data_IF_680098433664
#
_entry.id   IF_680098433664
#
_cell.length_a   1.000
_cell.length_b   1.000
_cell.length_c   1.000
_cell.angle_alpha   90.00
_cell.angle_beta   90.00
_cell.angle_gamma   90.00
#
_symmetry.space_group_name_H-M   'P 1'
#
loop_
_entity.id
_entity.type
_entity.pdbx_description
1 polymer ?
#
# COMPACT_ATOMS: atom_id res chain seq x y z
N UNK A 1 -63.07 -23.89 -75.87
CA UNK A 1 -62.59 -24.75 -74.98
C UNK A 1 -61.79 -24.03 -74.07
N UNK A 2 -62.65 -23.73 -72.61
CA UNK A 2 -62.16 -22.80 -71.57
C UNK A 2 -61.36 -23.71 -70.17
N UNK A 3 -60.27 -23.74 -69.78
CA UNK A 3 -60.03 -24.43 -69.15
C UNK A 3 -59.77 -23.56 -67.45
N UNK A 4 -60.62 -24.03 -66.74
CA UNK A 4 -60.68 -23.66 -65.66
C UNK A 4 -59.65 -24.49 -64.69
N UNK A 5 -58.38 -23.31 -64.70
CA UNK A 5 -57.88 -23.62 -63.46
C UNK A 5 -58.13 -23.36 -62.08
N UNK A 6 -58.77 -23.90 -60.92
CA UNK A 6 -58.80 -23.96 -59.96
C UNK A 6 -57.49 -24.18 -59.09
N UNK A 7 -57.51 -22.61 -58.05
CA UNK A 7 -56.45 -22.49 -57.55
C UNK A 7 -56.48 -23.27 -56.07
N UNK A 8 -55.86 -24.41 -55.28
CA UNK A 8 -56.21 -25.19 -53.95
C UNK A 8 -56.05 -23.58 -53.39
N UNK A 9 -57.27 -23.33 -52.13
CA UNK A 9 -57.46 -22.84 -51.03
C UNK A 9 -56.07 -22.87 -50.32
N UNK A 10 -55.63 -22.43 -49.73
CA UNK A 10 -54.52 -22.43 -48.72
C UNK A 10 -54.79 -23.04 -47.64
N UNK A 11 -54.83 -24.44 -47.16
CA UNK A 11 -54.83 -24.32 -45.60
C UNK A 11 -54.01 -24.40 -44.86
N UNK A 12 -54.70 -23.10 -44.08
CA UNK A 12 -53.62 -22.75 -43.27
C UNK A 12 -53.76 -23.49 -41.75
N UNK A 13 -52.79 -24.38 -41.99
CA UNK A 13 -52.33 -25.23 -40.67
C UNK A 13 -52.81 -24.69 -39.74
N UNK A 14 -53.80 -25.31 -38.57
CA UNK A 14 -54.13 -24.72 -37.71
C UNK A 14 -53.18 -25.18 -36.47
N UNK A 15 -52.08 -25.83 -37.00
CA UNK A 15 -51.05 -25.78 -35.96
C UNK A 15 -49.74 -25.13 -36.05
N UNK A 16 -50.07 -24.13 -36.50
CA UNK A 16 -49.21 -22.65 -36.50
C UNK A 16 -49.45 -21.74 -36.16
N UNK A 17 -50.44 -21.35 -35.24
CA UNK A 17 -51.43 -20.69 -34.27
C UNK A 17 -50.45 -21.02 -33.26
N UNK A 18 -49.79 -20.61 -32.63
CA UNK A 18 -49.31 -20.46 -30.95
C UNK A 18 -50.48 -20.19 -30.26
N UNK A 19 -50.90 -21.62 -29.29
CA UNK A 19 -52.53 -21.42 -28.85
C UNK A 19 -52.53 -20.05 -27.82
N UNK A 20 -53.10 -19.34 -27.87
CA UNK A 20 -53.23 -18.11 -27.38
C UNK A 20 -53.02 -18.24 -25.40
N UNK A 21 -53.01 -19.46 -24.74
CA UNK A 21 -53.52 -19.78 -23.56
C UNK A 21 -51.55 -19.91 -23.58
N UNK A 22 -50.66 -19.95 -24.36
CA UNK A 22 -48.96 -20.16 -24.59
C UNK A 22 -48.59 -18.39 -24.40
N UNK A 23 -49.01 -17.56 -25.23
CA UNK A 23 -49.06 -16.20 -25.06
C UNK A 23 -49.50 -15.92 -23.46
N UNK A 24 -50.92 -16.49 -22.93
CA UNK A 24 -51.55 -15.94 -21.91
C UNK A 24 -50.47 -16.66 -20.59
N UNK A 25 -49.85 -17.30 -21.09
CA UNK A 25 -48.60 -17.69 -20.11
C UNK A 25 -47.34 -16.60 -19.90
N UNK A 26 -47.67 -16.03 -20.82
CA UNK A 26 -46.37 -14.38 -20.69
C UNK A 26 -47.18 -13.38 -19.91
N UNK A 27 -47.93 -13.52 -19.19
CA UNK A 27 -48.85 -12.51 -18.24
C UNK A 27 -48.19 -13.16 -16.57
N UNK A 28 -48.00 -14.00 -16.67
CA UNK A 28 -47.00 -14.51 -15.23
C UNK A 28 -45.80 -13.75 -14.74
N UNK A 29 -46.12 -13.50 -13.83
CA UNK A 29 -44.49 -12.98 -12.90
C UNK A 29 -43.16 -13.12 -13.87
N UNK A 30 -42.67 -12.12 -14.25
CA UNK A 30 -41.54 -11.88 -15.02
C UNK A 30 -40.24 -12.62 -14.15
N UNK A 31 -39.52 -13.44 -15.03
CA UNK A 31 -38.44 -14.54 -14.20
C UNK A 31 -37.41 -13.35 -13.88
N UNK A 32 -36.70 -12.95 -13.08
CA UNK A 32 -36.12 -12.23 -12.24
C UNK A 32 -34.69 -12.00 -13.07
N UNK A 33 -34.66 -12.42 -13.53
CA UNK A 33 -33.42 -12.53 -14.79
C UNK A 33 -33.20 -11.35 -16.01
N UNK A 34 -35.17 -11.06 -16.20
CA UNK A 34 -35.38 -10.59 -17.60
C UNK A 34 -35.53 -9.20 -16.58
N UNK A 35 -35.47 -8.84 -15.23
CA UNK A 35 -35.48 -7.61 -14.71
C UNK A 35 -33.82 -6.64 -14.90
N UNK A 36 -34.26 -5.52 -15.33
CA UNK A 36 -33.02 -4.54 -15.31
C UNK A 36 -32.14 -4.24 -13.82
N UNK A 37 -33.08 -4.13 -12.86
CA UNK A 37 -32.62 -3.86 -11.62
C UNK A 37 -33.16 -4.94 -10.61
N UNK A 38 -32.03 -5.72 -10.21
CA UNK A 38 -33.23 -6.88 -9.43
C UNK A 38 -31.67 -6.84 -7.92
N UNK A 39 -32.69 -6.69 -6.96
CA UNK A 39 -32.35 -7.24 -5.36
C UNK A 39 -31.88 -8.25 -5.21
N UNK A 40 -31.39 -9.00 -4.05
CA UNK A 40 -31.04 -9.52 -3.26
C UNK A 40 -32.38 -10.71 -3.06
N UNK A 41 -33.41 -10.09 -2.73
CA UNK A 41 -34.45 -10.57 -2.27
C UNK A 41 -35.47 -11.09 -3.39
N UNK A 42 -35.33 -10.25 -4.47
CA UNK A 42 -36.30 -10.82 -5.47
C UNK A 42 -35.96 -11.58 -6.31
N UNK A 43 -34.45 -12.17 -6.19
CA UNK A 43 -33.94 -13.72 -6.83
C UNK A 43 -33.50 -14.87 -5.85
N UNK A 44 -33.31 -15.88 -6.11
CA UNK A 44 -33.54 -17.00 -5.04
C UNK A 44 -32.18 -16.85 -5.07
N UNK A 45 -31.94 -17.72 -3.83
CA UNK A 45 -30.70 -18.04 -2.51
C UNK A 45 -29.65 -18.54 -4.05
N UNK A 46 -28.59 -18.32 -3.99
CA UNK A 46 -27.55 -18.97 -4.71
C UNK A 46 -27.36 -19.00 -6.48
N UNK A 47 -28.82 -17.98 -6.91
CA UNK A 47 -28.73 -18.29 -7.82
C UNK A 47 -27.99 -17.88 -8.79
N UNK A 48 -26.75 -16.71 -8.55
CA UNK A 48 -25.66 -16.32 -9.43
C UNK A 48 -24.87 -17.68 -9.48
N UNK A 49 -24.34 -18.46 -8.96
CA UNK A 49 -23.56 -19.53 -8.83
C UNK A 49 -24.07 -20.92 -9.58
N UNK A 50 -25.37 -20.99 -9.49
CA UNK A 50 -25.93 -22.12 -10.21
C UNK A 50 -26.11 -21.92 -11.29
N UNK A 51 -26.97 -20.78 -12.01
CA UNK A 51 -27.56 -20.69 -13.45
C UNK A 51 -26.29 -19.29 -13.91
N UNK A 52 -26.12 -19.56 -15.20
CA UNK A 52 -25.88 -18.36 -16.47
C UNK A 52 -24.38 -17.85 -15.90
N UNK A 53 -23.48 -17.98 -16.85
CA UNK A 53 -22.02 -17.12 -16.60
C UNK A 53 -22.76 -15.79 -17.09
N UNK A 54 -22.54 -14.75 -16.48
CA UNK A 54 -23.11 -13.16 -16.41
C UNK A 54 -21.82 -12.53 -16.37
N UNK A 55 -21.43 -12.04 -17.68
CA UNK A 55 -20.47 -11.16 -17.90
C UNK A 55 -20.06 -10.10 -17.00
N UNK A 56 -18.73 -9.63 -16.47
CA UNK A 56 -19.01 -8.26 -16.34
C UNK A 56 -17.38 -7.76 -15.84
N UNK A 57 -17.76 -6.38 -16.17
CA UNK A 57 -15.88 -5.64 -16.22
C UNK A 57 -15.33 -6.25 -14.88
N UNK A 58 -14.29 -6.62 -14.40
CA UNK A 58 -13.54 -7.16 -13.51
C UNK A 58 -12.52 -5.81 -13.46
N UNK A 59 -12.34 -5.28 -12.55
CA UNK A 59 -11.13 -4.03 -12.35
C UNK A 59 -9.84 -4.42 -12.22
N UNK A 60 -8.34 -4.14 -12.41
CA UNK A 60 -6.90 -4.71 -12.70
C UNK A 60 -7.29 -5.61 -11.43
N UNK A 61 -7.03 -7.40 -11.76
CA UNK A 61 -6.52 -7.86 -10.64
C UNK A 61 -5.09 -7.97 -10.56
N UNK A 62 -4.41 -8.34 -9.16
CA UNK A 62 -3.09 -8.53 -9.14
C UNK A 62 -3.06 -10.15 -9.67
N UNK A 63 -1.84 -9.63 -10.40
CA UNK A 63 -1.20 -11.30 -10.96
C UNK A 63 -0.91 -12.39 -10.20
N UNK A 64 -0.96 -13.29 -10.11
CA UNK A 64 -0.33 -14.28 -9.85
C UNK A 64 1.07 -14.28 -10.18
N UNK A 65 1.93 -14.56 -8.60
CA UNK A 65 3.34 -14.60 -9.01
C UNK A 65 3.25 -16.81 -9.79
N UNK A 66 3.65 -16.83 -11.37
CA UNK A 66 4.07 -17.78 -11.54
C UNK A 66 5.65 -18.27 -11.27
N UNK A 67 5.71 -19.47 -11.23
CA UNK A 67 7.60 -20.21 -11.59
C UNK A 67 7.67 -19.56 -12.70
N UNK A 68 7.49 -18.70 -13.98
CA UNK A 68 8.20 -18.74 -14.94
C UNK A 68 8.68 -17.29 -14.64
N UNK A 69 7.46 -16.59 -13.40
CA UNK A 69 8.01 -15.16 -13.36
C UNK A 69 9.12 -15.20 -11.83
N UNK A 70 9.03 -15.90 -11.17
CA UNK A 70 10.06 -16.37 -10.58
C UNK A 70 11.55 -16.24 -11.12
N UNK A 71 11.56 -17.55 -12.18
CA UNK A 71 12.54 -17.68 -12.88
C UNK A 71 13.13 -16.59 -13.44
N UNK A 72 12.28 -15.41 -13.83
CA UNK A 72 12.63 -14.51 -14.89
C UNK A 72 13.42 -13.15 -14.31
N UNK A 73 12.33 -13.10 -12.54
CA UNK A 73 13.32 -12.06 -11.89
C UNK A 73 14.88 -12.57 -11.28
N UNK A 74 14.85 -13.84 -11.05
CA UNK A 74 16.17 -14.37 -10.44
C UNK A 74 17.19 -14.36 -11.77
N UNK A 75 16.40 -14.02 -13.37
CA UNK A 75 17.62 -14.01 -14.13
C UNK A 75 17.93 -12.71 -14.20
N UNK A 76 17.26 -11.52 -14.41
CA UNK A 76 17.08 -10.18 -14.11
C UNK A 76 18.24 -10.32 -12.60
N UNK A 77 18.21 -10.44 -11.67
CA UNK A 77 18.84 -10.50 -10.45
C UNK A 77 20.29 -11.08 -10.43
N UNK A 78 20.66 -11.64 -11.49
CA UNK A 78 21.94 -12.00 -11.45
C UNK A 78 22.55 -11.32 -12.32
N UNK A 79 22.21 -10.77 -13.68
CA UNK A 79 22.88 -9.82 -14.53
C UNK A 79 22.60 -8.99 -13.64
N UNK A 80 22.21 -8.19 -12.88
CA UNK A 80 22.19 -6.88 -12.60
C UNK A 80 23.45 -7.01 -11.11
N UNK A 81 23.34 -8.14 -10.84
CA UNK A 81 25.01 -8.45 -9.97
C UNK A 81 25.84 -8.40 -10.62
N UNK A 82 25.50 -9.50 -11.68
CA UNK A 82 27.55 -9.01 -12.35
C UNK A 82 27.70 -7.99 -13.19
N UNK A 83 26.56 -7.07 -13.87
CA UNK A 83 26.62 -5.71 -13.99
C UNK A 83 27.15 -4.83 -12.66
N UNK A 84 27.14 -5.13 -11.30
CA UNK A 84 27.07 -4.34 -10.13
C UNK A 84 26.14 -3.27 -10.37
N UNK A 85 25.58 -2.83 -11.00
CA UNK A 85 24.16 -2.04 -10.97
C UNK A 85 23.05 -2.54 -9.97
N UNK A 86 23.67 -1.20 -8.89
CA UNK A 86 22.74 -1.13 -7.81
C UNK A 86 21.96 0.49 -7.66
N UNK A 87 20.83 0.47 -7.67
CA UNK A 87 20.14 1.42 -7.58
C UNK A 87 20.37 2.45 -5.49
N UNK A 88 21.51 1.83 -5.14
CA UNK A 88 21.67 2.20 -3.84
C UNK A 88 21.97 4.05 -3.55
N UNK A 89 21.61 4.43 -2.78
CA UNK A 89 21.74 5.79 -2.05
C UNK A 89 23.27 6.02 -1.96
N UNK A 90 24.23 6.85 -2.18
CA UNK A 90 25.45 7.09 -1.54
C UNK A 90 25.43 8.12 -0.36
N UNK A 91 25.76 7.54 0.80
CA UNK A 91 25.69 8.84 1.81
C UNK A 91 27.33 9.28 1.75
N UNK A 92 27.70 10.66 1.39
CA UNK A 92 28.49 11.49 1.85
C UNK A 92 28.57 11.24 3.45
N UNK A 93 29.53 10.72 3.97
CA UNK A 93 30.10 10.29 5.05
C UNK A 93 30.96 11.74 5.43
N UNK A 94 30.66 13.04 5.69
CA UNK A 94 31.69 13.94 5.20
C UNK A 94 32.55 13.05 6.92
N UNK A 95 33.46 12.41 7.15
CA UNK A 95 34.26 12.09 8.12
C UNK A 95 35.17 13.32 8.44
N UNK A 96 34.72 14.66 9.39
CA UNK A 96 35.48 15.66 10.02
C UNK A 96 36.45 15.09 10.53
N UNK A 97 37.39 13.86 10.29
CA UNK A 97 38.86 14.01 10.31
C UNK A 97 39.40 15.41 10.78
N UNK A 98 39.88 15.96 12.17
CA UNK A 98 39.83 16.78 12.60
C UNK A 98 41.44 16.79 12.44
N UNK A 99 41.75 17.62 11.45
CA UNK A 99 43.39 17.78 10.96
C UNK A 99 43.74 18.19 11.88
N UNK A 100 44.45 17.36 12.56
CA UNK A 100 45.27 17.31 13.85
C UNK A 100 46.64 18.25 13.28
N UNK A 101 46.80 19.72 13.24
CA UNK A 101 47.57 20.56 12.75
C UNK A 101 48.81 20.34 14.15
N UNK A 102 49.84 19.21 13.84
CA UNK A 102 51.21 19.71 13.99
C UNK A 102 51.84 20.87 14.80
N UNK A 103 51.43 21.08 16.07
CA UNK A 103 51.87 22.51 16.84
C UNK A 103 53.21 22.14 17.09
N UNK A 104 53.97 22.97 16.59
CA UNK A 104 55.86 23.37 16.98
C UNK A 104 55.47 24.04 18.18
N UNK A 105 56.75 23.97 18.73
CA UNK A 105 56.86 24.81 20.04
C UNK A 105 57.03 25.89 19.77
N UNK A 106 57.22 26.94 18.82
CA UNK A 106 57.23 28.49 18.82
C UNK A 106 55.64 29.05 18.44
N UNK A 107 54.95 28.04 18.68
CA UNK A 107 53.91 28.77 18.34
C UNK A 107 52.91 28.96 19.65
N UNK A 108 53.55 28.36 20.99
CA UNK A 108 52.88 28.59 22.39
C UNK A 108 52.20 30.08 23.00
N UNK A 109 53.03 30.68 22.59
CA UNK A 109 52.69 32.36 23.07
C UNK A 109 51.49 32.70 22.19
N UNK A 110 51.80 32.80 21.22
CA UNK A 110 50.59 33.06 19.73
C UNK A 110 49.38 32.21 20.22
N UNK A 111 49.48 31.16 20.74
CA UNK A 111 48.48 30.07 21.37
C UNK A 111 47.47 30.41 22.28
N UNK A 112 48.39 31.07 23.51
CA UNK A 112 47.68 31.82 24.49
C UNK A 112 46.96 32.88 24.24
N UNK A 113 47.21 33.73 23.59
CA UNK A 113 46.28 34.94 23.10
C UNK A 113 45.09 34.61 22.25
N UNK A 114 45.51 33.49 21.08
CA UNK A 114 44.02 32.65 20.39
C UNK A 114 43.47 32.23 21.70
N UNK A 115 43.70 31.44 22.35
CA UNK A 115 43.08 30.70 23.64
C UNK A 115 41.88 31.63 24.73
N UNK A 116 42.59 32.49 25.06
CA UNK A 116 41.86 33.65 25.65
C UNK A 116 40.72 34.29 25.05
N UNK A 117 41.25 34.30 23.52
CA UNK A 117 40.09 34.78 22.62
C UNK A 117 39.22 33.94 22.55
N UNK A 118 39.66 32.79 22.44
CA UNK A 118 38.38 31.56 22.04
C UNK A 118 37.47 31.81 23.19
N UNK A 119 37.84 31.51 24.08
CA UNK A 119 37.09 31.68 25.30
C UNK A 119 36.38 32.83 25.62
N UNK A 120 36.75 34.00 25.07
CA UNK A 120 36.02 35.11 25.24
C UNK A 120 34.99 34.90 24.16
N UNK A 121 35.16 34.66 22.77
CA UNK A 121 34.34 34.15 22.02
C UNK A 121 33.35 33.22 22.37
N UNK A 122 33.69 31.94 23.05
CA UNK A 122 32.76 31.00 23.57
C UNK A 122 31.70 31.55 24.81
N UNK A 123 32.68 32.30 25.68
CA UNK A 123 31.51 33.76 26.35
C UNK A 123 30.47 33.91 25.68
N UNK A 124 30.49 34.97 24.52
CA UNK A 124 30.27 35.42 24.02
C UNK A 124 28.84 34.78 23.37
N UNK A 125 29.39 33.79 22.82
CA UNK A 125 28.05 32.76 22.25
C UNK A 125 27.31 32.17 23.49
N UNK A 126 27.26 31.84 24.04
CA UNK A 126 26.46 31.34 25.11
C UNK A 126 25.97 32.24 25.86
N UNK A 127 26.47 33.83 25.75
CA UNK A 127 25.45 34.67 26.52
C UNK A 127 24.39 35.24 25.38
N UNK A 128 25.11 34.65 24.45
CA UNK A 128 23.73 35.21 23.09
C UNK A 128 22.87 34.09 22.92
N UNK A 129 23.29 32.97 23.33
CA UNK A 129 22.67 32.07 22.91
C UNK A 129 21.36 31.78 24.45
N UNK A 130 21.60 32.04 25.20
CA UNK A 130 21.16 32.66 26.40
C UNK A 130 19.75 33.64 26.23
N UNK A 131 20.00 34.86 25.54
CA UNK A 131 19.35 35.80 25.44
C UNK A 131 18.58 35.27 24.56
N UNK A 132 18.85 34.75 22.96
CA UNK A 132 18.17 33.69 22.20
C UNK A 132 17.11 33.09 23.20
N UNK A 133 17.59 32.26 23.66
CA UNK A 133 16.61 30.90 24.51
C UNK A 133 15.50 31.70 25.09
N UNK A 134 16.13 32.80 26.06
CA UNK A 134 15.01 33.91 26.64
C UNK A 134 13.47 34.41 25.89
N UNK A 135 14.47 35.22 24.55
CA UNK A 135 13.47 35.41 23.31
C UNK A 135 12.25 35.00 22.84
N UNK A 136 13.26 33.50 22.43
CA UNK A 136 12.51 32.47 21.88
C UNK A 136 11.48 31.36 22.94
N UNK A 137 12.03 31.35 24.03
CA UNK A 137 11.17 31.05 24.93
C UNK A 137 9.65 31.48 25.87
N UNK A 138 10.04 33.00 25.83
CA UNK A 138 8.76 33.55 25.81
C UNK A 138 7.78 33.72 24.48
N UNK A 139 8.44 33.64 23.62
CA UNK A 139 7.56 33.04 22.19
C UNK A 139 6.75 31.54 22.16
N UNK A 140 7.37 30.57 23.26
CA UNK A 140 6.28 29.10 23.42
C UNK A 140 5.11 29.26 23.20
N UNK A 141 4.46 29.93 22.93
CA UNK A 141 3.35 30.35 22.56
C UNK A 141 2.86 29.57 20.56
N UNK A 142 3.47 30.46 19.91
CA UNK A 142 3.47 30.67 18.60
C UNK A 142 3.96 30.16 17.15
N UNK A 143 4.79 28.91 18.04
CA UNK A 143 5.71 28.15 16.71
C UNK A 143 5.81 26.63 16.95
N UNK A 144 4.97 26.19 17.89
CA UNK A 144 5.14 24.86 18.19
C UNK A 144 3.55 24.09 17.09
N UNK A 145 2.83 24.59 16.10
CA UNK A 145 2.17 24.04 15.56
C UNK A 145 3.07 23.45 13.97
N UNK A 146 3.24 24.11 13.78
CA UNK A 146 4.44 24.09 12.47
C UNK A 146 5.61 23.18 12.22
N UNK A 147 6.21 23.18 13.17
CA UNK A 147 7.09 22.43 13.17
C UNK A 147 7.26 21.07 13.35
N UNK A 148 6.32 20.39 13.97
CA UNK A 148 5.87 19.37 14.02
C UNK A 148 5.56 18.17 12.80
N UNK A 149 5.65 19.23 11.55
CA UNK A 149 5.69 18.02 10.18
C UNK A 149 6.64 17.26 9.43
N UNK A 150 7.34 18.17 9.92
CA UNK A 150 9.43 17.73 9.30
C UNK A 150 10.34 16.80 10.26
N UNK A 151 9.49 16.63 11.76
CA UNK A 151 10.93 15.85 12.27
C UNK A 151 10.22 14.45 12.86
N UNK A 152 9.67 13.96 12.11
CA UNK A 152 10.08 12.11 12.21
C UNK A 152 10.49 11.65 11.06
N UNK A 153 12.00 12.10 11.89
CA UNK A 153 13.33 11.57 11.97
C UNK A 153 13.27 10.31 12.83
N UNK A 154 12.38 9.51 13.09
CA UNK A 154 12.56 8.28 14.08
C UNK A 154 14.16 8.11 14.37
N UNK A 155 15.13 8.86 15.19
CA UNK A 155 16.00 8.22 16.12
C UNK A 155 15.30 6.69 16.89
N UNK A 156 15.83 5.61 16.14
CA UNK A 156 15.17 4.88 16.65
C UNK A 156 16.86 4.72 17.66
N UNK A 157 16.05 4.70 18.96
CA UNK A 157 16.67 3.99 20.49
C UNK A 157 17.64 2.88 20.02
N UNK A 158 18.79 2.96 20.04
CA UNK A 158 19.94 1.92 20.48
C UNK A 158 19.23 1.63 22.02
N UNK A 159 18.46 0.90 21.74
CA UNK A 159 18.35 -0.44 23.05
C UNK A 159 19.21 -1.52 22.68
N UNK A 160 20.28 -0.73 23.67
CA UNK A 160 21.31 -2.26 24.00
C UNK A 160 20.31 -3.85 24.19
N UNK A 161 20.62 -5.10 23.81
CA UNK A 161 19.47 -6.14 23.67
C UNK A 161 20.02 -6.24 24.91
N UNK A 162 19.24 -5.76 26.31
CA UNK A 162 18.83 -6.83 27.18
C UNK A 162 17.77 -7.94 26.94
N UNK A 163 18.35 -9.39 26.43
CA UNK A 163 17.37 -10.30 26.20
C UNK A 163 16.73 -10.62 27.56
N UNK A 164 15.50 -10.12 26.99
CA UNK A 164 14.48 -10.71 28.11
C UNK A 164 13.82 -11.79 27.51
N UNK A 165 14.30 -12.72 27.42
CA UNK A 165 13.55 -13.58 27.08
C UNK A 165 12.47 -14.68 27.58
N UNK A 166 11.02 -14.37 28.10
CA UNK A 166 9.91 -14.41 28.66
C UNK A 166 8.72 -13.65 28.91
N UNK A 167 8.01 -14.20 27.74
CA UNK A 167 6.61 -13.66 27.44
C UNK A 167 5.70 -13.01 26.62
N UNK A 168 6.49 -12.43 25.36
CA UNK A 168 6.11 -12.45 24.27
C UNK A 168 5.18 -13.28 23.60
N UNK A 169 5.65 -15.21 23.44
CA UNK A 169 4.44 -15.78 22.93
C UNK A 169 3.54 -16.19 23.40
N UNK A 170 2.62 -15.52 24.35
CA UNK A 170 1.91 -16.28 25.22
C UNK A 170 0.64 -15.42 24.42
N UNK A 171 1.16 -13.85 23.96
CA UNK A 171 0.68 -12.68 23.72
C UNK A 171 0.43 -12.75 21.83
N UNK A 172 1.20 -13.08 21.72
CA UNK A 172 1.36 -13.42 19.50
C UNK A 172 0.08 -14.99 19.58
N UNK A 173 0.33 -16.07 20.26
CA UNK A 173 -0.11 -17.17 20.52
C UNK A 173 -2.35 -17.31 20.38
N UNK A 174 -2.67 -15.45 21.52
CA UNK A 174 -4.22 -15.76 22.02
C UNK A 174 -4.90 -14.59 20.07
N UNK A 175 -3.98 -14.25 19.44
CA UNK A 175 -4.05 -13.37 18.57
C UNK A 175 -4.14 -14.69 17.37
N UNK A 176 -3.30 -15.02 17.50
CA UNK A 176 -3.49 -16.70 16.37
C UNK A 176 -4.73 -17.30 16.55
N UNK A 177 -5.19 -17.41 17.81
CA UNK A 177 -6.27 -18.42 17.95
C UNK A 177 -7.59 -17.97 17.73
N UNK A 178 -7.72 -16.80 17.28
CA UNK A 178 -9.00 -16.03 16.84
C UNK A 178 -9.28 -15.79 15.88
N UNK A 179 -7.86 -16.48 14.63
CA UNK A 179 -8.08 -16.34 13.63
C UNK A 179 -8.63 -17.96 12.60
N UNK A 180 -10.03 -17.63 12.18
CA UNK A 180 -10.64 -19.36 11.75
C UNK A 180 -10.53 -19.78 10.61
N UNK A 181 -8.64 -19.61 10.06
CA UNK A 181 -7.71 -20.05 8.82
C UNK A 181 -6.72 -20.81 9.79
N UNK A 182 -6.52 -20.58 10.86
CA UNK A 182 -5.26 -20.94 11.07
C UNK A 182 -5.17 -22.01 12.17
N UNK A 183 -4.85 -22.81 11.79
CA UNK A 183 -4.45 -24.43 12.68
C UNK A 183 -3.33 -24.73 13.25
N UNK A 184 -2.98 -24.52 14.62
CA UNK A 184 -1.55 -24.93 15.66
C UNK A 184 -1.47 -26.09 15.55
N UNK A 185 -0.41 -26.73 15.10
CA UNK A 185 -0.09 -28.05 15.57
C UNK A 185 0.89 -28.03 16.57
N UNK A 186 0.49 -28.77 17.37
CA UNK A 186 1.07 -28.78 19.05
C UNK A 186 2.37 -30.22 18.71
#
# INVERSE_FOLDING_TARGET
MSVHTTFPSPHICACCVPSMSEAERGMKSRDWRLMGEIDARSRPKNSLAAGMPVEYERTRCTGTLSDKDNREIQRLLKERIHEGRFDNFEYDICNKEEASAEYTAEDATAAQDQEVKREDIEGLFQEIKWELDALTSACGAWHSADTRMYAEKRTVPEKKAAVHTGGRDAKSMRVLRKAKNVRILK
#
